data_IF_414538119166
#
_entry.id   IF_414538119166
#
_cell.length_a   1.000
_cell.length_b   1.000
_cell.length_c   1.000
_cell.angle_alpha   90.00
_cell.angle_beta   90.00
_cell.angle_gamma   90.00
#
_symmetry.space_group_name_H-M   'P 1'
#
loop_
_entity.id
_entity.type
_entity.pdbx_description
1 polymer ?
#
# COMPACT_ATOMS: atom_id res chain seq x y z
N UNK A 1 18.92 -3.66 12.09
CA UNK A 1 17.56 -3.65 11.82
C UNK A 1 17.92 -1.72 11.42
N UNK A 2 16.91 -1.32 10.78
CA UNK A 2 17.17 -0.04 9.87
C UNK A 2 15.98 1.10 10.19
N UNK A 3 15.63 1.89 10.73
CA UNK A 3 15.01 2.57 11.22
C UNK A 3 14.27 3.63 10.67
N UNK A 4 14.62 3.83 9.41
CA UNK A 4 13.91 4.49 7.79
C UNK A 4 14.15 4.00 6.93
N UNK A 5 13.53 3.69 5.89
CA UNK A 5 13.38 2.44 4.34
C UNK A 5 13.02 3.18 3.81
N UNK A 6 13.07 3.24 2.27
CA UNK A 6 12.16 4.14 1.32
C UNK A 6 12.84 3.08 0.20
N UNK A 7 12.09 3.06 -0.86
CA UNK A 7 12.49 1.79 -1.93
C UNK A 7 11.12 2.82 -2.97
N UNK A 8 11.65 2.29 -4.47
CA UNK A 8 11.44 2.25 -5.83
C UNK A 8 10.68 1.18 -6.26
N UNK A 9 9.14 1.32 -6.97
CA UNK A 9 9.17 -0.70 -7.49
C UNK A 9 8.59 -0.01 -8.82
N UNK A 10 8.81 -0.73 -9.76
CA UNK A 10 7.71 -0.64 -11.58
C UNK A 10 7.49 -2.25 -11.44
N UNK A 11 5.95 -2.04 -11.80
CA UNK A 11 5.15 -3.02 -11.23
C UNK A 11 5.13 -3.79 -13.00
N UNK A 12 4.80 -4.65 -13.35
CA UNK A 12 4.55 -5.57 -15.12
C UNK A 12 3.42 -4.46 -15.65
N UNK A 13 2.37 -3.48 -14.55
CA UNK A 13 1.29 -2.84 -15.23
C UNK A 13 2.24 -1.97 -16.07
N UNK A 14 3.15 -1.48 -15.29
CA UNK A 14 3.98 0.26 -15.75
C UNK A 14 3.47 1.19 -15.04
N UNK A 15 2.56 0.61 -14.00
CA UNK A 15 2.71 1.92 -12.56
C UNK A 15 3.98 1.44 -12.30
N UNK A 16 4.23 2.86 -11.05
CA UNK A 16 5.35 2.41 -10.08
C UNK A 16 4.73 2.79 -8.90
N UNK A 17 5.63 1.99 -8.39
CA UNK A 17 4.83 2.11 -6.47
C UNK A 17 6.13 3.00 -5.70
N UNK A 18 6.53 4.11 -5.03
CA UNK A 18 7.25 4.67 -4.16
C UNK A 18 6.56 4.63 -2.82
N UNK A 19 7.84 4.08 -1.59
CA UNK A 19 7.36 3.92 -0.67
C UNK A 19 8.23 4.20 0.34
N UNK A 20 7.89 4.82 1.47
CA UNK A 20 8.91 4.77 3.01
C UNK A 20 7.91 5.29 3.92
N UNK A 21 9.00 4.83 4.73
CA UNK A 21 8.72 4.21 6.38
C UNK A 21 9.82 4.35 7.17
N UNK A 22 9.42 5.14 8.37
CA UNK A 22 10.38 5.39 9.25
C UNK A 22 9.57 5.22 10.82
N UNK A 23 10.50 4.62 11.83
CA UNK A 23 9.74 4.32 12.99
C UNK A 23 10.56 5.36 13.98
N UNK A 24 11.45 6.36 13.76
CA UNK A 24 12.31 7.31 14.43
C UNK A 24 12.27 8.68 13.55
N UNK A 25 11.56 8.85 13.07
CA UNK A 25 11.85 10.25 12.06
C UNK A 25 11.98 11.72 12.91
N UNK A 26 11.68 11.89 14.82
CA UNK A 26 11.66 13.05 15.22
C UNK A 26 11.27 14.27 14.36
N UNK A 27 9.68 13.80 14.23
CA UNK A 27 8.23 14.61 13.64
C UNK A 27 7.79 14.89 15.10
N UNK A 28 6.91 16.01 14.70
CA UNK A 28 6.01 16.85 15.78
C UNK A 28 4.98 15.45 15.74
N UNK A 29 4.63 14.52 14.65
CA UNK A 29 3.26 14.15 14.75
C UNK A 29 3.04 13.06 13.77
N UNK A 30 2.78 11.93 14.14
CA UNK A 30 3.18 10.57 13.10
C UNK A 30 2.08 10.15 12.42
N UNK A 31 2.39 10.76 11.34
CA UNK A 31 1.84 11.12 9.58
C UNK A 31 1.78 9.30 9.00
N UNK A 32 1.03 9.10 8.42
CA UNK A 32 0.40 7.59 7.28
C UNK A 32 -0.31 8.48 6.05
N UNK A 33 0.08 8.21 4.99
CA UNK A 33 -0.32 9.02 3.73
C UNK A 33 -0.14 7.79 2.47
N UNK A 34 -1.56 7.90 2.11
CA UNK A 34 -1.15 7.19 0.82
C UNK A 34 -1.94 8.08 -0.76
N UNK A 35 -0.88 7.61 -2.27
CA UNK A 35 -1.61 8.84 -2.86
C UNK A 35 -1.32 8.04 -3.60
N UNK A 36 -2.55 8.23 -4.85
CA UNK A 36 -2.64 7.09 -6.02
C UNK A 36 -2.72 8.36 -7.28
N UNK A 37 -1.79 8.66 -8.39
CA UNK A 37 -2.23 9.00 -9.28
C UNK A 37 -2.21 8.55 -10.61
N UNK A 38 -3.41 8.73 -11.13
CA UNK A 38 -3.96 7.77 -12.35
C UNK A 38 -4.10 9.14 -13.69
N UNK A 39 -4.77 8.45 -13.95
CA UNK A 39 -4.43 9.72 -15.59
C UNK A 39 -6.17 9.93 -15.68
N UNK A 40 -6.91 9.30 -15.31
CA UNK A 40 -8.04 9.75 -14.85
C UNK A 40 -9.02 10.60 -13.69
N UNK A 41 -7.88 10.55 -13.17
CA UNK A 41 -8.04 11.09 -11.21
C UNK A 41 -7.47 10.40 -10.79
N UNK A 42 -6.99 11.21 -9.42
CA UNK A 42 -6.22 10.71 -8.51
C UNK A 42 -7.01 10.66 -7.13
N UNK A 43 -6.13 10.22 -6.03
CA UNK A 43 -7.01 10.75 -4.55
C UNK A 43 -5.63 11.07 -3.25
N UNK A 44 -5.73 11.07 -2.22
CA UNK A 44 -4.66 11.35 -1.58
C UNK A 44 -5.72 10.91 -0.24
N UNK A 45 -4.81 10.02 0.86
CA UNK A 45 -5.03 9.64 1.82
C UNK A 45 -4.52 10.31 3.17
N UNK A 46 -4.66 11.44 4.22
CA UNK A 46 -3.51 11.27 5.04
C UNK A 46 -4.36 11.43 6.17
N UNK A 47 -3.42 10.36 7.47
CA UNK A 47 -4.15 10.54 8.16
C UNK A 47 -5.77 10.75 8.67
N UNK A 48 -5.77 8.93 7.79
CA UNK A 48 -7.30 8.91 7.81
C UNK A 48 -8.56 9.93 6.21
N UNK A 49 -8.42 10.99 6.38
CA UNK A 49 -8.68 11.66 5.62
C UNK A 49 -8.73 11.46 3.90
N UNK A 50 -9.45 11.00 3.51
CA UNK A 50 -9.62 10.74 1.89
C UNK A 50 -10.16 12.14 1.26
N UNK A 51 -9.64 12.68 0.06
CA UNK A 51 -9.31 13.42 -0.81
C UNK A 51 -9.51 12.68 -2.20
N UNK A 52 -10.09 12.98 -3.14
CA UNK A 52 -10.59 12.39 -4.45
C UNK A 52 -10.65 13.47 -5.53
N UNK A 53 -9.57 13.63 -6.67
CA UNK A 53 -9.35 14.22 -7.37
C UNK A 53 -10.10 14.04 -8.62
N UNK A 54 -10.44 14.66 -9.59
CA UNK A 54 -10.89 14.59 -10.97
C UNK A 54 -11.20 15.61 -11.43
N UNK A 55 -12.34 14.89 -12.83
CA UNK A 55 -13.30 16.10 -13.27
C UNK A 55 -14.53 15.57 -13.73
N UNK A 56 -15.64 16.51 -13.49
CA UNK A 56 -17.21 15.76 -13.40
C UNK A 56 -17.39 16.99 -14.40
N UNK A 57 -18.37 16.69 -15.83
CA UNK A 57 -18.90 17.57 -16.35
C UNK A 57 -17.62 18.84 -17.17
N UNK A 58 -16.73 18.46 -17.49
CA UNK A 58 -15.40 19.02 -17.80
C UNK A 58 -14.82 19.90 -16.91
N UNK A 59 -15.43 19.95 -15.89
CA UNK A 59 -14.56 20.57 -14.26
C UNK A 59 -13.74 20.13 -13.50
N UNK A 60 -12.71 20.54 -12.81
CA UNK A 60 -11.87 19.29 -12.10
C UNK A 60 -12.61 19.40 -10.79
N UNK A 61 -12.35 18.59 -9.99
CA UNK A 61 -13.16 18.62 -9.05
C UNK A 61 -12.16 18.06 -8.10
N UNK A 62 -12.20 18.55 -6.70
CA UNK A 62 -11.87 17.96 -5.34
C UNK A 62 -12.97 17.75 -4.52
N UNK A 63 -13.17 16.05 -4.07
CA UNK A 63 -14.11 15.68 -3.12
C UNK A 63 -13.42 15.20 -2.15
N UNK A 64 -13.88 16.26 -0.85
CA UNK A 64 -14.05 14.99 0.54
C UNK A 64 -14.98 14.36 0.80
N UNK A 65 -15.19 12.86 0.57
CA UNK A 65 -16.05 12.24 1.22
C UNK A 65 -16.46 11.55 2.39
N UNK A 66 -17.76 12.12 2.67
CA UNK A 66 -18.09 11.31 4.23
C UNK A 66 -18.48 10.15 4.10
N UNK A 67 -17.22 9.47 4.35
CA UNK A 67 -16.95 7.86 4.98
C UNK A 67 -17.47 7.57 6.09
N UNK A 68 -18.18 6.79 6.21
CA UNK A 68 -18.49 6.27 7.18
C UNK A 68 -17.31 5.64 7.85
N UNK A 69 -17.17 5.96 9.51
CA UNK A 69 -15.88 5.14 9.98
C UNK A 69 -16.69 3.80 10.99
N UNK A 70 -16.05 2.70 10.15
CA UNK A 70 -16.85 1.28 10.04
C UNK A 70 -15.67 1.07 11.26
N UNK A 71 -15.85 0.21 12.37
CA UNK A 71 -15.15 0.15 13.29
C UNK A 71 -14.04 -0.96 12.90
N UNK A 72 -12.55 -0.73 13.82
CA UNK A 72 -11.72 -1.11 14.58
C UNK A 72 -10.69 -1.64 12.76
N UNK A 73 -9.46 -1.18 12.54
CA UNK A 73 -8.85 -1.64 12.09
C UNK A 73 -8.75 -3.32 12.22
N UNK A 74 -8.63 -4.69 11.94
CA UNK A 74 -9.00 -6.01 12.60
C UNK A 74 -10.21 -6.20 12.33
N UNK A 75 -11.49 -5.69 12.80
CA UNK A 75 -12.77 -6.07 12.70
C UNK A 75 -12.99 -6.86 11.53
N UNK A 76 -13.27 -6.44 10.84
CA UNK A 76 -13.72 -6.37 9.30
C UNK A 76 -12.60 -7.98 8.44
N UNK A 77 -10.96 -7.53 9.00
CA UNK A 77 -10.35 -8.84 8.69
C UNK A 77 -10.69 -10.23 9.47
N UNK A 78 -11.03 -10.12 10.23
CA UNK A 78 -11.23 -10.99 11.66
C UNK A 78 -12.09 -11.90 11.00
N UNK A 79 -13.71 -10.92 11.23
CA UNK A 79 -14.79 -11.20 10.54
C UNK A 79 -14.78 -12.24 9.46
N UNK A 80 -14.00 -11.38 8.31
CA UNK A 80 -13.80 -11.95 6.93
C UNK A 80 -12.93 -13.61 6.68
N UNK A 81 -12.08 -13.38 7.79
CA UNK A 81 -11.18 -15.00 8.16
C UNK A 81 -11.95 -15.82 8.65
N UNK A 82 -13.07 -15.50 9.76
CA UNK A 82 -13.94 -16.65 10.27
C UNK A 82 -14.78 -17.10 8.99
N UNK A 83 -15.69 -15.92 8.73
CA UNK A 83 -16.52 -16.14 7.44
C UNK A 83 -16.19 -17.81 6.57
N UNK A 84 -14.56 -16.98 6.20
CA UNK A 84 -13.74 -18.23 4.98
C UNK A 84 -14.13 -19.83 6.05
N UNK A 85 -13.40 -19.55 6.99
CA UNK A 85 -13.40 -20.67 7.73
C UNK A 85 -14.66 -21.59 7.61
N UNK A 86 -15.79 -20.57 8.20
CA UNK A 86 -17.13 -21.33 8.45
C UNK A 86 -17.47 -22.23 6.83
N UNK A 87 -17.05 -21.14 6.21
CA UNK A 87 -18.30 -21.01 4.35
C UNK A 87 -17.18 -22.28 3.62
N UNK A 88 -15.41 -22.45 4.18
CA UNK A 88 -14.99 -23.46 3.15
C UNK A 88 -14.48 -22.43 2.06
N UNK A 89 -14.02 -21.28 2.16
CA UNK A 89 -13.92 -19.89 1.21
C UNK A 89 -12.76 -19.86 0.85
N UNK A 90 -12.26 -19.21 -0.29
CA UNK A 90 -10.96 -19.00 0.08
C UNK A 90 -10.68 -17.31 0.62
N UNK A 91 -9.67 -16.94 1.45
CA UNK A 91 -9.81 -15.47 1.88
C UNK A 91 -9.09 -14.93 0.39
N UNK A 92 -9.70 -13.53 0.54
CA UNK A 92 -8.97 -12.55 -0.45
C UNK A 92 -7.90 -11.92 0.07
N UNK A 93 -6.89 -12.53 0.98
CA UNK A 93 -5.72 -12.33 0.80
C UNK A 93 -5.27 -13.73 0.92
N UNK A 94 -4.60 -14.86 0.29
CA UNK A 94 -4.67 -16.04 0.36
C UNK A 94 -3.00 -16.33 0.74
N UNK A 95 -2.06 -17.19 1.14
CA UNK A 95 -1.30 -17.02 2.07
C UNK A 95 0.22 -16.96 1.01
N UNK A 96 0.17 -17.38 -0.41
CA UNK A 96 0.68 -16.65 -1.51
C UNK A 96 1.29 -15.37 -1.66
N UNK A 97 0.27 -14.37 -1.53
CA UNK A 97 0.39 -13.07 -1.16
C UNK A 97 1.27 -12.41 -0.26
N UNK A 98 1.89 -13.25 0.92
CA UNK A 98 2.18 -12.88 1.64
C UNK A 98 3.90 -13.19 1.59
N UNK A 99 3.53 -14.05 1.01
CA UNK A 99 5.08 -14.29 0.26
C UNK A 99 5.64 -13.93 -1.16
N UNK A 100 4.72 -13.25 -1.74
CA UNK A 100 5.16 -11.98 -2.11
C UNK A 100 5.23 -10.66 -1.62
N UNK A 101 5.02 -10.54 -0.86
CA UNK A 101 5.36 -9.34 0.38
C UNK A 101 6.54 -9.16 0.56
N UNK A 102 7.18 -11.06 1.35
CA UNK A 102 8.56 -11.07 1.84
C UNK A 102 9.79 -11.14 0.06
N UNK A 103 9.04 -11.37 -0.31
CA UNK A 103 9.96 -11.30 -1.49
C UNK A 103 10.00 -9.89 -1.86
N UNK A 104 9.35 -9.21 -1.53
CA UNK A 104 9.50 -7.56 -2.48
C UNK A 104 10.79 -6.78 -1.18
N UNK A 105 10.30 -7.56 0.14
CA UNK A 105 10.79 -6.85 1.06
C UNK A 105 12.19 -7.47 1.30
N UNK A 106 12.80 -8.59 0.36
CA UNK A 106 14.14 -9.15 0.33
C UNK A 106 14.86 -8.28 -1.45
N UNK A 107 13.97 -7.95 -1.53
CA UNK A 107 14.24 -7.56 -3.20
C UNK A 107 15.05 -5.99 -3.19
N UNK A 108 13.83 -5.54 -1.83
CA UNK A 108 14.63 -4.07 -1.36
C UNK A 108 15.74 -4.32 -0.36
N UNK A 109 16.09 -5.19 0.16
CA UNK A 109 17.30 -5.53 0.87
C UNK A 109 18.50 -5.68 -0.27
N UNK A 110 18.21 -6.50 -0.73
CA UNK A 110 19.51 -6.90 -2.10
C UNK A 110 19.69 -5.76 -3.02
N UNK A 111 18.65 -4.99 -3.18
CA UNK A 111 18.73 -3.45 -4.03
C UNK A 111 19.96 -2.70 -2.87
N UNK A 112 19.31 -2.57 -1.59
CA UNK A 112 20.23 -1.63 -1.10
C UNK A 112 21.72 -2.40 -0.94
N UNK A 113 22.03 -3.63 -0.53
CA UNK A 113 23.70 -4.18 -0.38
C UNK A 113 24.02 -4.03 -1.99
N UNK A 114 23.57 -4.12 -2.81
CA UNK A 114 24.39 -4.34 -4.44
C UNK A 114 24.19 -2.32 -4.74
N UNK A 115 23.48 -1.95 -4.35
CA UNK A 115 23.59 -0.27 -4.63
C UNK A 115 22.67 0.19 -6.12
N UNK A 116 22.46 -1.16 -6.72
CA UNK A 116 21.52 -1.27 -7.72
C UNK A 116 20.16 -1.87 -7.80
N UNK A 117 19.28 -1.57 -8.77
CA UNK A 117 18.15 -2.47 -9.28
C UNK A 117 18.35 -3.71 -8.91
N UNK A 118 16.97 -4.41 -8.68
CA UNK A 118 17.06 -6.09 -8.80
C UNK A 118 15.51 -6.37 -9.69
N UNK A 119 15.96 -7.29 -10.22
CA UNK A 119 14.43 -7.46 -10.72
C UNK A 119 13.86 -9.08 -10.01
N UNK A 120 12.51 -9.10 -9.73
CA UNK A 120 11.89 -9.85 -9.14
C UNK A 120 12.02 -11.74 -9.60
N UNK A 121 12.21 -11.98 -10.96
CA UNK A 121 12.38 -12.52 -11.65
C UNK A 121 13.49 -13.44 -10.92
N UNK A 122 14.41 -12.35 -10.34
CA UNK A 122 15.91 -13.24 -10.01
C UNK A 122 16.06 -13.17 -8.81
N UNK A 123 15.15 -12.68 -7.60
CA UNK A 123 15.01 -13.30 -6.46
C UNK A 123 14.62 -14.67 -6.25
N UNK A 124 15.18 -15.36 -5.47
CA UNK A 124 14.87 -16.89 -5.24
C UNK A 124 14.40 -16.67 -4.06
N UNK A 125 13.49 -17.90 -3.56
CA UNK A 125 13.14 -18.30 -2.10
C UNK A 125 13.65 -19.95 -2.46
#
# INVERSE_FOLDING_TARGET
MEDFAAGFAKLETGASVAFEFSWASNIERETNYLELLGTRGGLSMYNGELRVFGEVSGALTDITPHVRNTSGWGDNETRHFIECIRKRRQPMSPPEDAVKMMQIIDGIYASAESGREVRMDTVFV
#
